data_IF_992423082784
#
_entry.id   IF_992423082784
#
_cell.length_a   1.000
_cell.length_b   1.000
_cell.length_c   1.000
_cell.angle_alpha   90.00
_cell.angle_beta   90.00
_cell.angle_gamma   90.00
#
_symmetry.space_group_name_H-M   'P 1'
#
loop_
_entity.id
_entity.type
_entity.pdbx_description
1 polymer ?
#
# COMPACT_ATOMS: atom_id res chain seq x y z
N UNK A 1 36.15 -8.84 5.03
CA UNK A 1 34.49 -9.63 4.76
C UNK A 1 33.73 -8.55 3.84
N UNK A 2 33.41 -9.34 2.56
CA UNK A 2 32.43 -8.86 1.70
C UNK A 2 31.23 -8.76 2.19
N UNK A 3 30.71 -7.84 2.57
CA UNK A 3 29.14 -7.48 2.41
C UNK A 3 28.24 -7.82 1.73
N UNK A 4 27.85 -9.15 1.31
CA UNK A 4 26.75 -9.26 0.49
C UNK A 4 25.28 -8.00 0.98
N UNK A 5 25.35 -7.25 -0.15
CA UNK A 5 23.91 -6.75 -0.32
C UNK A 5 23.02 -6.68 -1.56
N UNK A 6 21.94 -7.15 -1.30
CA UNK A 6 21.08 -7.11 -2.63
C UNK A 6 20.46 -5.86 -2.82
N UNK A 7 20.59 -5.80 -4.35
CA UNK A 7 19.99 -4.31 -4.71
C UNK A 7 19.01 -4.61 -6.02
N UNK A 8 18.05 -4.16 -5.72
CA UNK A 8 16.87 -4.14 -6.60
C UNK A 8 16.87 -2.41 -7.70
N UNK A 9 16.46 -3.03 -8.94
CA UNK A 9 16.56 -1.66 -9.91
C UNK A 9 15.45 -1.79 -10.04
N UNK A 10 14.29 -0.92 -10.12
CA UNK A 10 13.37 -0.80 -10.36
C UNK A 10 12.73 0.79 -11.27
N UNK A 11 11.51 0.54 -11.76
CA UNK A 11 11.52 1.92 -12.96
C UNK A 11 11.55 3.23 -11.28
N UNK A 12 11.93 4.26 -12.15
CA UNK A 12 11.37 5.44 -11.43
C UNK A 12 10.38 6.33 -11.37
N UNK A 13 9.89 6.64 -10.08
CA UNK A 13 8.38 7.30 -10.25
C UNK A 13 8.63 8.55 -9.73
N UNK A 14 7.50 8.72 -9.80
CA UNK A 14 6.48 10.09 -9.56
C UNK A 14 6.81 10.67 -7.70
N UNK A 15 6.31 11.85 -7.64
CA UNK A 15 6.13 11.67 -5.81
C UNK A 15 5.33 10.82 -5.32
N UNK A 16 5.23 10.74 -4.28
CA UNK A 16 4.09 9.94 -3.40
C UNK A 16 2.97 10.93 -3.45
N UNK A 17 1.89 9.71 -3.01
CA UNK A 17 0.24 11.12 -2.33
C UNK A 17 0.93 11.76 -1.04
N UNK A 18 1.53 11.45 -0.10
CA UNK A 18 1.51 11.82 1.10
C UNK A 18 2.83 13.32 0.67
N UNK A 19 3.54 13.20 -0.35
CA UNK A 19 4.37 14.34 -1.05
C UNK A 19 3.23 15.48 -1.85
N UNK A 20 2.25 15.06 -2.31
CA UNK A 20 1.70 15.83 -2.93
C UNK A 20 0.16 16.39 -2.25
N UNK A 21 0.11 15.85 -1.13
CA UNK A 21 -0.69 15.69 0.45
C UNK A 21 -0.09 17.04 0.69
N UNK A 22 1.15 17.17 1.34
CA UNK A 22 2.11 18.00 1.66
C UNK A 22 2.09 19.23 0.82
N UNK A 23 2.64 19.28 -0.31
CA UNK A 23 2.55 19.94 -1.34
C UNK A 23 1.19 20.79 -1.51
N UNK A 24 -0.18 20.27 -1.62
CA UNK A 24 -1.24 20.77 -1.20
C UNK A 24 -1.89 21.25 -0.17
N UNK A 25 -1.02 22.14 1.06
CA UNK A 25 -1.38 22.16 1.88
C UNK A 25 -2.32 21.33 2.80
N UNK A 26 -1.80 19.87 3.13
CA UNK A 26 -2.66 18.71 3.53
C UNK A 26 -4.17 18.78 2.82
N UNK A 27 -4.57 19.57 1.93
CA UNK A 27 -6.08 19.63 1.33
C UNK A 27 -5.93 19.18 -0.01
N UNK A 28 -6.97 18.31 -0.21
CA UNK A 28 -7.05 18.09 -1.75
C UNK A 28 -8.52 18.17 -1.90
N UNK A 29 -8.84 18.73 -3.32
CA UNK A 29 -10.51 19.02 -3.93
C UNK A 29 -10.53 17.72 -4.00
N UNK A 30 -12.06 17.96 -4.28
CA UNK A 30 -13.26 16.70 -4.56
C UNK A 30 -13.09 16.40 -5.84
N UNK A 31 -12.62 17.23 -6.82
CA UNK A 31 -11.70 16.88 -8.11
C UNK A 31 -10.73 16.06 -8.37
N UNK A 32 -9.91 15.76 -7.37
CA UNK A 32 -8.56 15.21 -7.28
C UNK A 32 -8.52 13.98 -6.52
N UNK A 33 -9.75 14.13 -5.45
CA UNK A 33 -10.28 12.74 -4.53
C UNK A 33 -10.99 12.06 -5.41
N UNK A 34 -11.96 12.22 -6.25
CA UNK A 34 -12.67 10.91 -6.98
C UNK A 34 -11.74 10.27 -7.92
N UNK A 35 -11.16 10.58 -8.56
CA UNK A 35 -10.29 10.32 -9.92
C UNK A 35 -9.59 9.13 -8.97
N UNK A 36 -8.53 9.77 -8.15
CA UNK A 36 -7.79 8.97 -6.76
C UNK A 36 -8.26 7.55 -6.38
N UNK A 37 -9.24 8.13 -5.96
CA UNK A 37 -9.86 6.41 -4.94
C UNK A 37 -10.33 5.63 -6.03
N UNK A 38 -10.63 6.16 -7.37
CA UNK A 38 -11.16 5.11 -8.35
C UNK A 38 -9.97 4.07 -8.47
N UNK A 39 -8.53 4.75 -9.08
CA UNK A 39 -7.60 4.00 -9.18
C UNK A 39 -7.05 3.51 -7.93
N UNK A 40 -6.96 4.03 -6.31
CA UNK A 40 -6.77 2.83 -5.94
C UNK A 40 -7.40 1.88 -4.90
N UNK A 41 -8.90 1.75 -5.08
CA UNK A 41 -9.92 0.86 -5.48
C UNK A 41 -9.32 -0.49 -6.73
N UNK A 42 -9.26 -0.01 -7.60
CA UNK A 42 -8.68 -0.90 -8.82
C UNK A 42 -7.62 -1.12 -8.36
N UNK A 43 -6.34 -0.41 -7.67
CA UNK A 43 -5.47 -1.13 -7.23
C UNK A 43 -5.66 -2.32 -6.85
N UNK A 44 -6.11 -2.10 -5.35
CA UNK A 44 -6.14 -3.21 -4.47
C UNK A 44 -7.10 -4.19 -5.22
N UNK A 45 -7.93 -4.11 -5.87
CA UNK A 45 -8.82 -5.30 -6.46
C UNK A 45 -8.01 -5.99 -7.39
N UNK A 46 -7.23 -5.38 -7.66
CA UNK A 46 -6.29 -6.44 -8.18
C UNK A 46 -5.39 -7.31 -7.76
N UNK A 47 -4.46 -6.33 -6.75
CA UNK A 47 -3.80 -7.15 -5.69
C UNK A 47 -4.44 -8.35 -5.12
N UNK A 48 -5.67 -8.04 -4.59
CA UNK A 48 -6.31 -9.36 -3.90
C UNK A 48 -6.61 -10.46 -4.70
N UNK A 49 -7.00 -10.28 -6.75
CA UNK A 49 -7.27 -10.62 -7.62
C UNK A 49 -6.25 -12.11 -7.61
N UNK A 50 -4.55 -11.49 -7.31
CA UNK A 50 -3.57 -11.89 -7.49
C UNK A 50 -3.27 -13.29 -5.89
N UNK A 51 -4.24 -13.30 -5.04
CA UNK A 51 -4.10 -13.70 -3.44
C UNK A 51 -3.04 -12.80 -2.81
N UNK A 52 -2.94 -11.82 -2.99
CA UNK A 52 -2.05 -11.08 -2.09
C UNK A 52 -2.83 -10.24 -1.48
N UNK A 53 -2.62 -10.24 0.06
CA UNK A 53 -3.17 -8.83 1.16
C UNK A 53 -1.83 -8.38 1.26
N UNK A 54 -2.59 -7.18 1.20
CA UNK A 54 -1.67 -5.82 1.27
C UNK A 54 -2.32 -5.69 2.45
N UNK A 55 -1.10 -5.29 3.34
CA UNK A 55 -1.11 -4.83 5.41
C UNK A 55 -0.49 -3.57 5.66
N UNK A 56 0.05 -2.93 4.43
CA UNK A 56 0.67 -1.20 4.89
C UNK A 56 -0.38 -0.65 3.70
N UNK A 57 -1.45 -0.29 3.34
CA UNK A 57 -2.15 1.01 2.52
C UNK A 57 -1.80 2.26 3.21
N UNK A 58 -0.87 2.93 2.29
CA UNK A 58 -1.01 4.72 3.04
C UNK A 58 0.00 5.10 2.28
N UNK A 59 -0.27 6.75 2.20
CA UNK A 59 -0.47 7.52 1.20
C UNK A 59 1.24 7.50 0.37
N UNK A 60 2.64 7.16 1.51
CA UNK A 60 3.74 7.16 0.95
C UNK A 60 3.83 5.58 0.03
N UNK A 61 3.03 5.10 -0.05
CA UNK A 61 2.85 3.54 -0.80
C UNK A 61 2.84 3.90 -1.83
N UNK A 62 1.81 4.94 -2.41
CA UNK A 62 1.18 5.26 -3.60
C UNK A 62 2.38 7.05 -4.16
N UNK A 63 2.52 6.21 -5.46
CA UNK A 63 3.37 7.05 -6.67
C UNK A 63 2.59 7.34 -7.46
N UNK A 64 2.67 8.52 -8.07
CA UNK A 64 2.11 9.21 -9.32
C UNK A 64 3.54 8.70 -10.48
N UNK A 65 2.94 8.56 -11.64
CA UNK A 65 4.20 8.09 -12.90
C UNK A 65 4.20 9.28 -13.14
N UNK A 66 5.78 9.02 -14.34
CA UNK A 66 6.44 10.25 -14.79
C UNK A 66 5.87 10.76 -15.95
N UNK A 67 5.71 11.91 -16.43
CA UNK A 67 5.66 12.45 -17.87
C UNK A 67 4.21 12.29 -18.74
N UNK A 68 4.13 11.38 -19.71
CA UNK A 68 2.74 10.97 -20.04
C UNK A 68 1.84 9.97 -19.13
N UNK A 69 2.24 9.11 -18.16
CA UNK A 69 2.17 8.66 -17.08
C UNK A 69 1.40 9.15 -15.96
N UNK A 70 1.75 10.30 -15.91
CA UNK A 70 1.96 11.41 -14.68
C UNK A 70 0.29 11.56 -13.62
N UNK A 71 -0.83 11.04 -14.50
CA UNK A 71 -1.96 10.82 -13.91
C UNK A 71 -1.97 9.55 -13.63
N UNK A 72 -1.39 8.92 -13.55
CA UNK A 72 -1.37 7.12 -13.13
C UNK A 72 -0.90 6.74 -11.40
N UNK A 73 -1.73 6.41 -10.63
CA UNK A 73 -0.84 5.79 -9.21
C UNK A 73 -0.43 4.80 -9.47
N UNK A 74 0.65 4.52 -9.00
CA UNK A 74 1.32 3.23 -9.29
C UNK A 74 1.62 2.29 -7.30
N UNK A 75 1.81 1.77 -7.22
CA UNK A 75 1.90 0.95 -5.71
C UNK A 75 3.12 0.42 -5.63
N UNK A 76 3.62 1.10 -4.89
CA UNK A 76 5.34 0.41 -4.27
C UNK A 76 5.41 -0.39 -3.65
N UNK A 77 6.67 -0.95 -2.46
CA UNK A 77 6.82 -1.62 -1.48
C UNK A 77 6.71 -3.22 -1.29
N UNK A 78 5.27 -3.75 -1.09
CA UNK A 78 5.44 -4.73 -0.91
C UNK A 78 5.92 -6.01 0.03
N UNK A 79 7.15 -5.59 1.06
CA UNK A 79 7.65 -6.01 2.05
C UNK A 79 6.54 -6.45 3.06
N UNK A 80 5.83 -6.21 3.03
CA UNK A 80 4.64 -6.57 4.07
C UNK A 80 3.35 -7.46 3.31
N UNK A 81 3.76 -7.02 2.54
CA UNK A 81 2.35 -8.54 1.67
C UNK A 81 2.31 -9.59 1.98
N UNK A 82 0.92 -10.30 2.21
CA UNK A 82 0.90 -11.78 2.87
C UNK A 82 0.67 -12.57 1.67
N UNK A 83 1.01 -13.58 1.53
CA UNK A 83 0.09 -14.45 0.19
C UNK A 83 -1.12 -15.00 0.64
N UNK A 84 -2.36 -15.38 0.17
CA UNK A 84 -3.35 -16.13 0.32
C UNK A 84 -3.17 -17.25 -0.28
N UNK A 85 -3.51 -18.67 -0.18
CA UNK A 85 -3.49 -19.52 -0.42
C UNK A 85 -4.25 -19.87 -1.83
N UNK A 86 -3.76 -19.89 -3.32
CA UNK A 86 -4.75 -19.95 -4.58
C UNK A 86 -5.76 -21.17 -4.51
N UNK A 87 -5.57 -22.20 -4.48
CA UNK A 87 -5.84 -23.04 -4.23
C UNK A 87 -7.35 -23.11 -3.04
N UNK A 88 -7.23 -23.33 -1.91
CA UNK A 88 -8.42 -23.56 -1.33
C UNK A 88 -9.12 -22.12 -1.43
N UNK A 89 -8.59 -20.79 -1.88
CA UNK A 89 -9.12 -19.39 -1.47
C UNK A 89 -9.24 -19.36 0.41
N UNK A 90 -9.09 -20.00 1.03
CA UNK A 90 -9.35 -20.44 2.37
C UNK A 90 -8.54 -18.68 2.79
N UNK A 91 -8.93 -18.10 3.62
CA UNK A 91 -8.52 -16.85 3.98
C UNK A 91 -7.60 -17.37 5.04
N UNK A 92 -6.24 -16.45 5.18
CA UNK A 92 -5.80 -17.03 6.35
C UNK A 92 -6.54 -16.79 7.86
N UNK A 93 -6.56 -18.00 8.68
CA UNK A 93 -7.32 -17.81 9.97
C UNK A 93 -7.24 -16.92 10.46
N UNK A 94 -8.14 -16.69 11.27
CA UNK A 94 -7.98 -15.66 12.42
C UNK A 94 -6.76 -15.72 13.45
N UNK A 95 -6.23 -14.64 14.08
CA UNK A 95 -5.58 -15.18 15.03
C UNK A 95 -5.26 -14.02 15.67
N UNK A 96 -5.28 -14.20 16.82
CA UNK A 96 -5.37 -12.89 17.51
C UNK A 96 -3.47 -12.76 18.42
N UNK A 97 -3.37 -11.70 19.13
CA UNK A 97 -1.85 -11.28 19.36
C UNK A 97 -0.91 -11.74 17.70
N UNK A 98 -1.14 -10.41 17.34
CA UNK A 98 -0.22 -10.50 15.91
C UNK A 98 0.08 -9.30 16.87
N UNK A 99 2.09 -9.19 16.58
CA UNK A 99 2.46 -8.09 16.63
C UNK A 99 2.19 -6.82 15.41
N UNK A 100 2.08 -6.03 15.59
CA UNK A 100 1.71 -4.53 15.46
C UNK A 100 2.77 -4.37 13.91
N UNK A 101 1.44 -5.25 12.58
CA UNK A 101 2.53 -4.73 11.09
C UNK A 101 1.88 -4.03 10.23
N UNK A 102 2.77 -2.71 9.76
CA UNK A 102 1.81 -1.82 8.99
C UNK A 102 2.47 -0.79 10.22
N UNK A 103 1.85 0.57 9.40
CA UNK A 103 1.83 2.05 9.56
C UNK A 103 0.26 2.31 10.69
N UNK A 104 0.93 2.24 11.81
CA UNK A 104 -0.44 2.67 13.06
C UNK A 104 -1.53 3.48 12.74
N UNK A 105 -1.44 4.41 12.04
CA UNK A 105 -1.93 5.83 11.40
C UNK A 105 -3.02 5.14 10.64
N UNK A 106 -2.80 4.01 9.39
CA UNK A 106 -3.64 3.54 8.56
C UNK A 106 -4.11 2.65 8.78
N UNK A 107 -3.70 1.48 9.78
CA UNK A 107 -3.99 0.46 10.42
C UNK A 107 -6.02 0.47 10.96
N UNK A 108 -6.54 -0.67 10.21
CA UNK A 108 -7.53 -1.23 10.43
C UNK A 108 -7.86 -1.35 12.09
N UNK A 109 -9.27 -0.91 12.76
CA UNK A 109 -9.29 -1.11 14.09
C UNK A 109 -9.35 -2.10 14.79
N UNK A 110 -9.50 -3.05 14.08
CA UNK A 110 -9.34 -4.65 14.58
C UNK A 110 -7.48 -4.96 14.94
N UNK A 111 -7.47 -4.31 13.50
CA UNK A 111 -5.34 -4.79 14.28
C UNK A 111 -4.91 -3.79 15.61
N UNK A 112 -5.81 -2.79 15.61
CA UNK A 112 -5.04 -1.52 16.68
C UNK A 112 -5.74 -1.90 18.12
N UNK A 113 -7.06 -3.14 17.85
CA UNK A 113 -7.27 -3.27 19.34
C UNK A 113 -6.68 -4.62 20.24
N UNK A 114 -6.47 -5.34 19.58
CA UNK A 114 -5.26 -6.70 19.14
C UNK A 114 -3.79 -6.77 19.75
N UNK A 115 -3.27 -5.65 19.81
CA UNK A 115 -1.77 -4.93 20.45
C UNK A 115 -1.79 -4.36 21.48
N UNK A 116 -2.59 -4.34 21.86
CA UNK A 116 -3.19 -3.51 23.22
C UNK A 116 -3.61 -4.26 24.46
N UNK A 117 -3.33 -5.60 24.38
CA UNK A 117 -4.00 -6.56 25.24
C UNK A 117 -2.74 -7.29 25.09
#
# INVERSE_FOLDING_TARGET
MVQNRMRLVMDLLGPSLEDLFNFCHRKFSLKTVLPLAGQLISHIKYIHSRNFIRRDIKPDNFLMGIGKRGNQVKIIDFSLTKFKDPKTHLHIPYRENKNLTGTAWYTSSGHRTSSLR
#
